data_IF_417317881251
#
_entry.id   IF_417317881251
#
_cell.length_a   1.000
_cell.length_b   1.000
_cell.length_c   1.000
_cell.angle_alpha   90.00
_cell.angle_beta   90.00
_cell.angle_gamma   90.00
#
_symmetry.space_group_name_H-M   'P 1'
#
loop_
_entity.id
_entity.type
_entity.pdbx_description
1 polymer ?
#
# COMPACT_ATOMS: atom_id res chain seq x y z
N UNK A 1 -1.20 2.66 32.26
CA UNK A 1 -1.02 2.88 31.23
C UNK A 1 0.08 4.14 31.24
N UNK A 2 1.08 3.84 30.40
CA UNK A 2 2.29 4.72 30.05
C UNK A 2 1.72 6.24 29.90
N UNK A 3 2.44 7.66 29.82
CA UNK A 3 2.04 8.62 29.34
C UNK A 3 2.27 8.64 27.97
N UNK A 4 2.21 7.78 27.15
CA UNK A 4 2.72 8.04 25.80
C UNK A 4 1.41 7.97 24.99
N UNK A 5 1.45 9.12 23.89
CA UNK A 5 0.53 9.79 23.44
C UNK A 5 0.33 9.25 21.72
N UNK A 6 -0.44 8.87 21.01
CA UNK A 6 -0.95 8.12 19.64
C UNK A 6 -1.69 9.10 18.82
N UNK A 7 -0.89 9.52 18.01
CA UNK A 7 -2.35 10.15 16.84
C UNK A 7 -2.99 9.00 15.61
N UNK A 8 -4.05 9.59 15.27
CA UNK A 8 -4.18 8.50 14.18
C UNK A 8 -5.13 9.84 13.23
N UNK A 9 -4.59 9.86 12.00
CA UNK A 9 -5.36 10.76 10.89
C UNK A 9 -5.45 10.29 10.28
N UNK A 10 -6.73 10.10 9.88
CA UNK A 10 -7.87 9.36 8.91
C UNK A 10 -8.40 7.89 9.72
N UNK A 11 -9.62 8.29 9.63
CA UNK A 11 -10.01 7.00 10.06
C UNK A 11 -11.43 6.30 8.96
N UNK A 12 -10.51 5.97 8.20
CA UNK A 12 -11.13 5.49 6.84
C UNK A 12 -10.73 3.78 7.13
N UNK A 13 -11.19 3.03 6.40
CA UNK A 13 -10.69 1.68 6.65
C UNK A 13 -9.52 1.05 7.12
N UNK A 14 -8.46 1.80 6.48
CA UNK A 14 -7.01 1.79 7.13
C UNK A 14 -6.96 2.15 8.70
N UNK A 15 -7.22 3.86 8.62
CA UNK A 15 -6.96 3.99 9.80
C UNK A 15 -7.70 3.42 10.70
N UNK A 16 -9.24 2.67 10.98
CA UNK A 16 -9.71 1.83 11.53
C UNK A 16 -9.18 0.65 12.02
N UNK A 17 -8.30 -0.13 10.75
CA UNK A 17 -7.41 -1.24 11.27
C UNK A 17 -6.14 -0.77 11.89
N UNK A 18 -5.54 0.53 12.01
CA UNK A 18 -4.72 0.84 13.13
C UNK A 18 -4.34 1.58 13.97
N UNK A 19 -6.26 2.09 14.35
CA UNK A 19 -6.34 2.17 15.53
C UNK A 19 -6.97 0.70 16.53
N UNK A 20 -7.44 -0.13 15.73
CA UNK A 20 -7.64 -1.15 16.39
C UNK A 20 -5.86 -2.06 17.34
N UNK A 21 -5.26 -2.14 16.17
CA UNK A 21 -3.56 -2.57 16.40
C UNK A 21 -3.06 -1.71 17.81
N UNK A 22 -3.36 0.02 17.77
CA UNK A 22 -2.46 0.30 18.32
C UNK A 22 -2.90 0.08 19.85
N UNK A 23 -4.13 -0.05 19.81
CA UNK A 23 -5.32 -0.05 21.06
C UNK A 23 -4.83 -1.29 21.81
N UNK A 24 -4.56 -2.30 21.07
CA UNK A 24 -4.31 -3.56 21.59
C UNK A 24 -3.44 -3.91 21.79
N UNK A 25 -2.20 -3.33 21.07
CA UNK A 25 -0.57 -3.71 21.05
C UNK A 25 0.30 -2.93 21.38
N UNK A 26 -0.04 -1.62 22.06
CA UNK A 26 0.78 -0.62 22.69
C UNK A 26 0.00 -0.35 24.22
N UNK A 27 0.81 0.29 25.12
CA UNK A 27 0.96 0.66 26.51
C UNK A 27 0.83 2.13 26.44
N UNK A 28 0.40 2.56 25.37
CA UNK A 28 -0.29 4.11 24.84
C UNK A 28 -1.64 4.52 25.65
N UNK A 29 -0.87 5.72 26.69
CA UNK A 29 -2.17 6.09 27.97
C UNK A 29 -3.30 6.98 27.07
N UNK A 30 -2.77 7.61 25.97
CA UNK A 30 -3.68 8.26 24.77
C UNK A 30 -4.04 8.19 23.30
N UNK A 31 -4.93 8.17 22.89
CA UNK A 31 -4.85 7.66 21.48
C UNK A 31 -5.88 8.78 20.83
N UNK A 32 -5.37 9.64 19.82
CA UNK A 32 -6.33 10.75 19.34
C UNK A 32 -6.82 10.36 17.98
N UNK A 33 -7.80 10.09 17.49
CA UNK A 33 -8.53 9.82 16.25
C UNK A 33 -9.14 10.99 16.06
N UNK A 34 -8.08 11.64 14.60
CA UNK A 34 -8.39 13.00 14.50
C UNK A 34 -9.06 12.56 12.70
N UNK A 35 -10.04 13.01 12.13
CA UNK A 35 -10.97 12.72 11.09
C UNK A 35 -11.77 13.99 10.70
N UNK A 36 -12.29 14.07 9.13
CA UNK A 36 -13.27 14.93 9.16
C UNK A 36 -14.85 14.59 9.02
N UNK A 37 -15.25 13.02 9.33
CA UNK A 37 -16.04 12.47 9.36
C UNK A 37 -17.27 12.59 10.63
N UNK A 38 -18.62 12.75 10.09
CA UNK A 38 -19.23 12.75 11.41
C UNK A 38 -19.73 11.82 12.06
N UNK A 39 -19.22 10.25 12.05
CA UNK A 39 -19.58 9.11 12.80
C UNK A 39 -18.23 8.73 13.25
N UNK A 40 -17.19 9.60 13.56
CA UNK A 40 -15.64 9.50 14.42
C UNK A 40 -15.65 9.82 15.63
N UNK A 41 -17.24 10.08 16.43
CA UNK A 41 -17.15 9.86 17.63
C UNK A 41 -18.11 8.32 18.29
N UNK A 42 -18.97 8.20 17.41
CA UNK A 42 -19.33 6.44 17.35
C UNK A 42 -18.37 5.63 17.02
N UNK A 43 -17.51 5.94 16.43
CA UNK A 43 -16.33 4.32 16.58
C UNK A 43 -15.00 4.59 17.48
N UNK A 44 -15.48 5.82 18.20
CA UNK A 44 -14.04 5.94 19.22
C UNK A 44 -14.54 5.15 20.48
N UNK A 45 -15.95 5.76 20.56
CA UNK A 45 -17.02 5.17 21.49
C UNK A 45 -16.82 3.47 21.91
N UNK A 46 -16.35 2.72 20.82
CA UNK A 46 -16.17 1.10 20.80
C UNK A 46 -15.12 0.93 21.61
N UNK A 47 -13.77 2.11 21.72
CA UNK A 47 -12.87 1.97 22.51
C UNK A 47 -13.05 2.88 23.84
N UNK A 48 -14.30 2.81 24.42
CA UNK A 48 -14.72 2.86 25.88
C UNK A 48 -13.95 2.84 26.86
N UNK A 49 -13.14 3.70 27.65
CA UNK A 49 -12.34 2.99 29.07
C UNK A 49 -11.09 3.16 28.81
N UNK A 50 -10.47 2.89 27.39
CA UNK A 50 -9.11 3.06 26.65
C UNK A 50 -8.24 4.70 26.62
N UNK A 51 -8.83 5.19 27.07
CA UNK A 51 -7.90 6.68 26.88
C UNK A 51 -7.97 7.20 25.42
N UNK A 52 -8.90 6.54 24.45
CA UNK A 52 -9.33 6.94 23.10
C UNK A 52 -10.12 8.31 22.75
N UNK A 53 -9.49 9.09 22.11
CA UNK A 53 -10.51 10.43 21.96
C UNK A 53 -10.88 10.35 20.94
N UNK A 54 -11.41 11.49 20.26
CA UNK A 54 -11.92 11.89 18.64
C UNK A 54 -11.49 13.26 18.66
N UNK A 55 -11.16 13.81 17.57
CA UNK A 55 -10.64 15.41 17.25
C UNK A 55 -11.55 15.55 15.88
N UNK A 56 -12.74 16.42 15.71
CA UNK A 56 -12.85 16.39 14.09
C UNK A 56 -11.69 17.67 13.63
N UNK A 57 -11.40 17.12 12.67
CA UNK A 57 -10.41 18.06 11.91
C UNK A 57 -10.82 17.63 10.17
N UNK A 58 -10.77 19.46 9.32
CA UNK A 58 -9.49 19.18 8.37
C UNK A 58 -8.81 18.98 7.83
N UNK A 59 -8.29 17.88 7.29
CA UNK A 59 -6.80 17.95 6.82
C UNK A 59 -6.64 18.69 6.10
N UNK A 60 -6.52 19.01 5.40
CA UNK A 60 -6.22 19.98 4.68
C UNK A 60 -5.51 21.37 5.35
N UNK A 61 -6.43 21.82 6.29
CA UNK A 61 -5.92 23.01 6.83
C UNK A 61 -4.70 22.75 8.22
N UNK A 62 -3.57 23.73 7.84
CA UNK A 62 -2.06 23.20 8.71
C UNK A 62 -2.54 23.44 10.10
N UNK A 63 -3.32 24.36 10.35
CA UNK A 63 -3.86 24.66 12.24
C UNK A 63 -4.72 23.16 12.46
N UNK A 64 -5.24 22.77 11.93
CA UNK A 64 -6.11 21.62 12.42
C UNK A 64 -5.22 19.97 12.50
N UNK A 65 -4.11 19.88 11.42
CA UNK A 65 -3.12 18.91 11.13
C UNK A 65 -2.23 19.52 12.50
N UNK A 66 -1.57 20.17 12.97
CA UNK A 66 -0.72 20.93 14.17
C UNK A 66 -1.71 20.36 15.18
N UNK A 67 -3.08 20.91 15.61
CA UNK A 67 -3.88 20.42 16.46
C UNK A 67 -3.67 19.09 17.09
N UNK A 68 -4.19 18.06 15.98
CA UNK A 68 -4.08 16.91 16.49
C UNK A 68 -2.87 15.89 16.61
N UNK A 69 -1.64 16.86 16.39
CA UNK A 69 -0.27 15.83 16.17
C UNK A 69 0.17 16.81 17.61
N UNK A 70 -0.97 17.54 18.01
CA UNK A 70 0.14 18.01 19.66
C UNK A 70 0.44 17.46 20.78
N UNK A 71 1.90 17.11 20.94
CA UNK A 71 2.29 16.34 22.05
C UNK A 71 2.11 14.50 22.28
N UNK A 72 1.80 14.26 20.71
CA UNK A 72 2.06 12.87 20.03
C UNK A 72 3.76 12.44 20.34
N UNK A 73 3.77 10.92 20.23
CA UNK A 73 5.13 10.87 20.17
C UNK A 73 4.97 9.95 19.02
N UNK A 74 3.76 9.67 18.21
CA UNK A 74 3.84 9.12 16.69
C UNK A 74 2.56 9.57 16.27
N UNK A 75 2.86 9.91 15.43
CA UNK A 75 1.41 10.29 14.23
C UNK A 75 1.24 8.79 13.01
N UNK A 76 0.08 7.99 13.09
CA UNK A 76 -0.29 6.92 12.45
C UNK A 76 -1.39 7.98 11.12
N UNK A 77 -0.17 8.27 9.99
CA UNK A 77 -1.17 8.95 9.11
C UNK A 77 -2.01 7.69 7.83
N UNK A 78 -3.20 7.78 7.76
CA UNK A 78 -3.96 7.24 6.92
C UNK A 78 -4.71 7.96 6.26
N UNK A 79 -4.85 9.10 5.98
CA UNK A 79 -5.19 10.16 5.27
C UNK A 79 -4.96 9.55 3.06
N UNK A 80 -5.73 10.64 2.72
CA UNK A 80 -5.77 10.31 1.12
C UNK A 80 -4.04 10.83 0.78
N UNK A 81 -3.61 9.86 -0.20
CA UNK A 81 -2.01 9.95 -0.16
C UNK A 81 -1.69 11.36 -0.82
N UNK A 82 -2.41 12.27 -1.24
CA UNK A 82 -2.41 13.65 -2.06
C UNK A 82 -1.93 14.63 -0.54
N UNK A 83 -2.21 14.23 0.79
CA UNK A 83 -1.64 14.42 2.09
C UNK A 83 -1.03 13.91 2.81
N UNK A 84 -0.06 13.08 2.37
CA UNK A 84 0.90 12.46 2.75
C UNK A 84 1.69 13.05 3.30
N UNK A 85 2.49 13.96 2.18
CA UNK A 85 3.69 15.01 2.34
C UNK A 85 3.59 15.87 3.22
N UNK A 86 2.14 16.40 3.08
CA UNK A 86 2.21 17.58 4.13
C UNK A 86 1.95 17.43 5.97
N UNK A 87 1.50 16.18 5.98
CA UNK A 87 0.93 15.53 7.23
C UNK A 87 2.96 15.84 7.69
N UNK A 88 3.68 14.90 6.71
CA UNK A 88 5.20 14.69 7.00
C UNK A 88 5.88 15.74 7.20
N UNK A 89 5.38 16.85 6.43
CA UNK A 89 6.35 17.93 6.93
C UNK A 89 5.79 18.83 8.30
N UNK A 90 4.50 18.65 8.53
CA UNK A 90 4.32 19.27 10.04
C UNK A 90 4.46 18.58 10.97
N UNK A 91 4.21 17.44 11.12
CA UNK A 91 5.38 16.79 11.98
C UNK A 91 6.94 16.53 12.20
N UNK A 92 7.57 17.19 10.70
CA UNK A 92 8.68 17.54 10.90
C UNK A 92 9.19 19.31 11.86
N UNK A 93 7.61 19.78 11.51
CA UNK A 93 8.25 21.38 12.05
C UNK A 93 7.95 21.29 13.33
N UNK A 94 7.17 19.89 13.78
CA UNK A 94 6.75 20.18 15.40
C UNK A 94 7.24 19.21 15.63
N UNK A 95 8.34 18.35 15.47
CA UNK A 95 9.17 17.85 16.34
C UNK A 95 8.85 15.79 16.65
N UNK A 96 7.67 15.69 15.85
CA UNK A 96 6.65 14.33 16.16
C UNK A 96 7.26 13.44 15.61
N UNK A 97 7.11 12.21 15.40
CA UNK A 97 7.03 10.85 14.24
C UNK A 97 6.06 10.52 13.81
N UNK A 98 6.15 10.02 12.72
CA UNK A 98 5.28 9.62 12.06
C UNK A 98 5.32 8.18 11.40
N UNK A 99 4.47 7.31 11.05
CA UNK A 99 4.53 6.45 10.19
C UNK A 99 3.45 6.46 9.03
N UNK A 100 3.59 6.43 8.00
CA UNK A 100 2.74 6.39 6.86
C UNK A 100 2.61 5.12 5.93
N UNK A 101 1.37 4.37 5.52
CA UNK A 101 1.42 3.90 3.81
C UNK A 101 1.64 4.10 2.92
N UNK A 102 1.97 5.44 2.58
CA UNK A 102 1.77 6.30 1.23
C UNK A 102 3.32 7.08 1.55
N UNK A 103 3.79 7.21 -0.42
CA UNK A 103 5.30 7.39 -1.01
C UNK A 103 4.62 9.04 -0.94
N UNK A 104 6.29 9.54 -0.65
CA UNK A 104 6.22 10.93 -0.55
C UNK A 104 7.05 11.41 -1.88
N UNK A 105 7.34 10.58 -2.86
CA UNK A 105 7.86 10.88 -4.33
C UNK A 105 7.08 9.63 -4.51
N UNK A 106 5.90 10.39 -5.51
CA UNK A 106 4.87 9.84 -6.66
C UNK A 106 5.87 9.12 -7.80
N UNK A 107 5.53 7.36 -7.78
CA UNK A 107 6.32 7.07 -8.69
C UNK A 107 5.55 7.49 -9.92
N UNK A 108 4.68 7.30 -10.28
CA UNK A 108 3.80 7.86 -11.59
C UNK A 108 3.86 8.97 -12.33
N UNK A 109 4.92 10.08 -11.18
CA UNK A 109 5.73 11.20 -11.93
C UNK A 109 6.16 11.30 -12.75
N UNK A 110 6.20 11.89 -13.84
CA UNK A 110 6.86 11.91 -15.43
C UNK A 110 7.89 12.95 -15.69
N UNK A 111 7.57 14.03 -15.26
CA UNK A 111 8.10 15.19 -15.13
C UNK A 111 9.09 15.23 -14.46
N UNK A 112 10.55 15.20 -14.84
CA UNK A 112 11.83 15.19 -14.54
C UNK A 112 12.02 16.17 -13.35
N UNK A 113 11.27 17.45 -13.45
CA UNK A 113 11.60 18.75 -12.64
C UNK A 113 10.60 18.83 -11.48
N UNK A 114 9.32 17.76 -11.59
CA UNK A 114 8.45 17.57 -10.26
C UNK A 114 9.42 16.51 -9.65
N UNK A 115 10.02 15.24 -10.55
CA UNK A 115 10.81 14.35 -9.56
C UNK A 115 11.49 14.55 -8.59
N UNK A 116 12.77 15.66 -9.11
CA UNK A 116 13.78 15.94 -8.79
C UNK A 116 13.10 17.13 -7.69
N UNK A 117 12.52 17.84 -7.48
CA UNK A 117 11.68 19.02 -6.74
C UNK A 117 10.91 17.31 -5.57
N UNK A 118 10.54 16.65 -5.42
CA UNK A 118 9.96 15.98 -4.45
C UNK A 118 10.61 15.31 -3.84
N UNK A 119 11.78 15.34 -4.79
CA UNK A 119 13.14 14.31 -4.24
C UNK A 119 14.41 14.92 -2.92
N UNK A 120 14.44 16.68 -3.62
CA UNK A 120 14.84 17.65 -2.94
C UNK A 120 14.00 18.37 -1.64
N UNK A 121 12.84 17.71 -2.15
CA UNK A 121 11.98 18.19 -0.79
C UNK A 121 11.81 16.26 0.53
N UNK A 122 12.61 15.34 0.26
CA UNK A 122 12.52 14.16 0.89
C UNK A 122 13.61 14.42 1.97
N UNK A 123 14.76 14.80 0.88
CA UNK A 123 16.49 15.23 1.27
C UNK A 123 15.99 16.30 2.33
N UNK A 124 15.56 17.36 2.26
CA UNK A 124 14.96 18.35 3.24
C UNK A 124 14.59 17.80 4.36
N UNK A 125 13.26 16.97 4.85
CA UNK A 125 12.39 16.57 5.41
C UNK A 125 13.89 15.25 6.56
N UNK A 126 14.59 14.72 5.44
CA UNK A 126 15.43 13.43 6.12
C UNK A 126 16.40 14.69 6.88
N UNK A 127 17.29 15.39 6.40
CA UNK A 127 17.89 16.30 7.18
C UNK A 127 17.24 17.26 8.67
N UNK A 128 16.26 17.07 8.61
CA UNK A 128 15.20 18.37 9.70
C UNK A 128 15.11 17.14 10.53
N UNK A 129 14.73 16.04 10.03
CA UNK A 129 14.20 14.97 10.92
C UNK A 129 15.44 14.48 11.35
N UNK A 130 16.51 14.18 11.09
CA UNK A 130 17.59 13.88 11.73
C UNK A 130 18.61 14.83 12.87
N UNK A 131 17.98 16.57 12.32
CA UNK A 131 18.53 17.17 13.26
C UNK A 131 17.59 17.32 14.77
N UNK A 132 16.58 16.98 14.37
CA UNK A 132 15.32 17.17 15.51
C UNK A 132 15.60 15.62 16.60
N UNK A 133 15.95 14.76 15.91
CA UNK A 133 15.62 13.53 16.12
C UNK A 133 14.29 12.70 16.56
N UNK A 134 13.76 12.81 14.94
CA UNK A 134 12.44 12.40 15.01
C UNK A 134 12.72 10.91 13.92
N UNK A 135 12.19 9.78 13.24
CA UNK A 135 11.21 9.10 12.53
C UNK A 135 10.30 9.82 11.57
N UNK A 136 10.67 9.83 10.52
CA UNK A 136 9.31 9.72 9.25
C UNK A 136 9.81 8.30 8.39
N UNK A 137 8.39 7.43 8.74
CA UNK A 137 8.71 5.84 8.25
C UNK A 137 7.35 6.05 7.46
N UNK A 138 7.71 5.93 5.57
CA UNK A 138 6.78 5.85 4.62
C UNK A 138 6.77 4.56 3.67
N UNK A 139 5.63 4.81 3.18
CA UNK A 139 5.76 3.23 2.48
C UNK A 139 5.12 1.90 3.14
N UNK A 140 5.12 2.03 4.55
CA UNK A 140 4.82 1.50 5.66
C UNK A 140 3.60 0.29 5.88
N UNK A 141 3.08 0.13 4.33
CA UNK A 141 1.81 -0.81 4.28
C UNK A 141 2.22 -2.25 3.57
N UNK A 142 1.54 -2.23 2.25
CA UNK A 142 1.14 -3.67 1.76
C UNK A 142 2.59 -3.92 0.39
N UNK A 143 1.98 -2.45 -0.34
CA UNK A 143 2.76 -2.59 -1.93
C UNK A 143 2.53 -0.92 -1.72
N UNK A 144 3.17 0.04 -1.88
CA UNK A 144 4.32 -0.53 -1.20
C UNK A 144 4.67 -0.75 0.35
N UNK A 145 5.52 -1.60 0.98
CA UNK A 145 5.92 -2.11 2.30
C UNK A 145 5.60 -3.11 1.98
N UNK A 146 5.15 -4.52 2.61
CA UNK A 146 5.47 -5.44 2.67
C UNK A 146 6.47 -6.11 1.62
N UNK A 147 6.26 -5.73 0.22
CA UNK A 147 6.69 -6.41 -0.44
C UNK A 147 7.99 -5.76 -1.13
N UNK A 148 8.56 -4.49 0.00
CA UNK A 148 9.55 -3.65 -0.18
C UNK A 148 10.51 -4.88 0.75
N UNK A 149 10.19 -5.17 1.96
CA UNK A 149 10.87 -5.71 3.02
C UNK A 149 11.37 -7.12 2.01
N UNK A 150 10.35 -7.58 1.59
CA UNK A 150 10.47 -9.16 0.95
C UNK A 150 11.74 -8.97 -0.26
N UNK A 151 11.51 -8.23 -0.70
CA UNK A 151 12.49 -7.58 -1.83
C UNK A 151 13.55 -7.54 -1.87
N UNK A 152 13.92 -6.37 -0.59
CA UNK A 152 15.36 -6.26 -0.38
C UNK A 152 16.01 -7.51 0.28
N UNK A 153 14.82 -8.33 1.57
CA UNK A 153 15.44 -9.64 1.97
C UNK A 153 15.64 -10.79 0.16
N UNK A 154 14.91 -10.82 -0.37
CA UNK A 154 15.21 -11.97 -1.61
C UNK A 154 16.72 -11.54 -2.58
N UNK A 155 16.95 -10.08 -2.60
CA UNK A 155 17.75 -9.69 -2.85
C UNK A 155 19.23 -9.80 -2.38
N UNK A 156 18.97 -9.96 -0.88
CA UNK A 156 20.54 -10.70 -0.27
C UNK A 156 21.05 -11.88 0.10
N UNK A 157 19.83 -13.09 -0.56
CA UNK A 157 20.10 -14.18 -0.84
C UNK A 157 21.08 -14.15 -2.25
N UNK A 158 21.31 -13.19 -3.16
CA UNK A 158 21.81 -13.48 -4.46
C UNK A 158 22.92 -12.66 -4.59
N UNK A 159 24.03 -12.64 -5.61
CA UNK A 159 25.43 -11.96 -5.59
C UNK A 159 24.84 -11.07 -7.04
N UNK A 160 24.22 -11.63 -7.72
CA UNK A 160 23.43 -11.02 -9.43
C UNK A 160 21.94 -11.37 -9.24
N UNK A 161 21.53 -10.05 -9.42
CA UNK A 161 19.95 -10.24 -9.59
C UNK A 161 19.64 -10.21 -11.49
N UNK A 162 19.06 -10.84 -11.90
CA UNK A 162 18.70 -10.79 -13.16
C UNK A 162 17.13 -10.42 -13.49
N UNK A 163 16.32 -11.50 -12.76
CA UNK A 163 14.92 -10.52 -12.41
C UNK A 163 14.63 -10.12 -11.60
N UNK A 164 13.63 -9.49 -11.58
CA UNK A 164 12.69 -9.24 -10.20
C UNK A 164 11.25 -8.81 -10.88
N UNK A 165 10.32 -9.91 -9.92
CA UNK A 165 8.79 -9.58 -9.96
C UNK A 165 8.29 -9.34 -9.01
N UNK A 166 7.35 -8.28 -8.67
CA UNK A 166 6.40 -7.84 -7.30
C UNK A 166 5.39 -8.07 -7.62
N UNK A 167 4.29 -8.38 -7.13
CA UNK A 167 2.99 -8.89 -7.17
C UNK A 167 2.22 -8.46 -5.97
N UNK A 168 0.68 -7.39 -6.29
CA UNK A 168 0.72 -7.19 -4.77
C UNK A 168 -0.93 -6.77 -5.00
N UNK A 169 -1.79 -7.55 -4.40
CA UNK A 169 -3.19 -7.19 -5.07
C UNK A 169 -4.27 -7.99 -3.84
N UNK A 170 -5.66 -7.33 -3.89
CA UNK A 170 -6.43 -7.87 -2.83
C UNK A 170 -7.58 -8.74 -3.98
N UNK A 171 -8.09 -9.74 -3.65
CA UNK A 171 -9.36 -10.75 -4.25
C UNK A 171 -10.37 -10.94 -2.95
N UNK A 172 -11.69 -11.36 -3.72
CA UNK A 172 -12.70 -11.93 -3.24
C UNK A 172 -11.69 -13.57 -3.08
N UNK A 173 -12.43 -14.36 -1.99
CA UNK A 173 -12.49 -15.43 -2.07
C UNK A 173 -12.65 -16.38 -3.31
N UNK A 174 -12.72 -17.57 -3.61
CA UNK A 174 -13.35 -17.98 -5.11
C UNK A 174 -14.52 -18.36 -4.97
N UNK A 175 -14.87 -19.16 -3.85
CA UNK A 175 -16.59 -18.93 -3.42
C UNK A 175 -16.92 -17.77 -3.25
N UNK A 176 -17.02 -16.62 -2.98
CA UNK A 176 -17.69 -15.24 -2.86
C UNK A 176 -17.28 -14.51 -4.28
N UNK A 177 -16.64 -14.54 -5.29
CA UNK A 177 -16.33 -14.43 -6.25
C UNK A 177 -17.46 -14.42 -7.76
N UNK A 178 -18.68 -14.37 -6.91
CA UNK A 178 -19.92 -14.53 -7.81
C UNK A 178 -20.29 -13.53 -8.85
N UNK A 179 -20.25 -12.29 -8.86
CA UNK A 179 -20.43 -11.13 -9.35
C UNK A 179 -19.38 -11.21 -10.71
N UNK A 180 -19.97 -10.54 -11.77
CA UNK A 180 -19.32 -10.50 -13.48
C UNK A 180 -18.29 -10.34 -13.48
N UNK A 181 -17.61 -9.73 -12.44
CA UNK A 181 -16.13 -8.88 -12.46
C UNK A 181 -15.59 -9.57 -11.73
N UNK A 182 -15.60 -10.94 -10.72
CA UNK A 182 -15.15 -12.13 -10.08
C UNK A 182 -14.23 -10.85 -9.23
N UNK A 183 -14.58 -9.57 -8.52
CA UNK A 183 -14.08 -8.61 -7.71
C UNK A 183 -15.53 -8.17 -6.65
N UNK A 184 -14.42 -7.83 -5.43
CA UNK A 184 -15.01 -6.93 -4.85
C UNK A 184 -14.07 -5.90 -4.39
N UNK A 185 -14.71 -4.55 -3.77
CA UNK A 185 -14.06 -3.39 -3.06
C UNK A 185 -13.61 -3.61 -1.71
N UNK A 186 -12.33 -4.20 -1.41
CA UNK A 186 -12.04 -4.19 -0.30
C UNK A 186 -11.17 -2.83 0.19
N UNK A 187 -11.07 -1.58 -0.86
CA UNK A 187 -10.51 -0.37 -0.35
C UNK A 187 -11.24 0.53 -1.62
N UNK A 188 -10.80 1.73 -1.54
CA UNK A 188 -11.20 2.97 -2.03
C UNK A 188 -11.74 3.07 -3.80
N UNK A 189 -12.94 2.45 -4.47
CA UNK A 189 -13.65 2.05 -5.66
C UNK A 189 -12.91 3.03 -6.72
N UNK A 190 -12.75 4.55 -6.62
CA UNK A 190 -12.22 5.30 -6.83
C UNK A 190 -10.80 5.12 -7.22
N UNK A 191 -10.22 4.74 -5.91
CA UNK A 191 -8.63 4.69 -6.12
C UNK A 191 -8.40 3.74 -6.87
N UNK A 192 -9.26 2.42 -7.45
CA UNK A 192 -9.37 0.99 -8.02
C UNK A 192 -9.68 1.73 -9.76
N UNK A 193 -10.22 2.43 -9.66
CA UNK A 193 -10.68 2.48 -11.05
C UNK A 193 -9.66 3.89 -11.46
N UNK A 194 -9.27 4.86 -10.97
CA UNK A 194 -7.66 5.43 -11.25
C UNK A 194 -6.44 4.76 -11.27
N UNK A 195 -6.16 4.00 -10.69
CA UNK A 195 -5.02 2.82 -10.46
C UNK A 195 -5.20 2.41 -12.07
N UNK A 196 -6.38 2.06 -12.88
CA UNK A 196 -6.49 1.31 -13.65
C UNK A 196 -6.74 1.90 -15.26
N UNK A 197 -6.38 3.46 -15.02
CA UNK A 197 -5.86 3.98 -16.16
C UNK A 197 -4.73 5.08 -15.93
N UNK A 198 -3.49 3.99 -15.10
CA UNK A 198 -2.43 5.11 -14.86
C UNK A 198 -1.46 4.14 -15.80
N UNK A 199 -0.62 4.45 -16.62
CA UNK A 199 0.81 4.17 -16.77
C UNK A 199 1.45 3.72 -16.09
N UNK A 200 2.15 2.09 -16.77
CA UNK A 200 3.40 1.89 -15.97
C UNK A 200 4.32 1.74 -16.86
N UNK A 201 5.78 1.05 -16.28
CA UNK A 201 6.92 1.37 -16.56
C UNK A 201 7.47 -0.16 -16.05
N UNK A 202 7.61 -0.71 -16.49
CA UNK A 202 8.53 -1.99 -16.62
C UNK A 202 9.64 -1.74 -17.11
N UNK A 203 10.88 -3.09 -16.92
CA UNK A 203 12.11 -3.17 -17.45
C UNK A 203 12.09 -4.62 -18.27
N UNK A 204 11.79 -5.09 -19.76
CA UNK A 204 12.11 -5.73 -20.77
C UNK A 204 13.03 -5.87 -21.34
N UNK A 205 13.67 -7.15 -21.21
CA UNK A 205 15.04 -7.46 -22.34
C UNK A 205 16.53 -6.27 -21.34
N UNK A 206 16.32 -5.57 -20.35
CA UNK A 206 17.28 -4.71 -20.07
C UNK A 206 16.69 -3.20 -20.40
N UNK A 207 15.65 -2.93 -21.28
CA UNK A 207 15.10 -1.82 -21.67
C UNK A 207 13.91 -1.35 -20.86
N UNK A 208 13.78 -0.08 -20.76
CA UNK A 208 12.98 0.29 -20.30
C UNK A 208 11.60 0.58 -20.91
N UNK A 209 10.14 -0.05 -20.92
CA UNK A 209 9.08 0.11 -21.50
C UNK A 209 8.18 0.70 -20.92
N UNK A 210 7.04 1.69 -21.35
CA UNK A 210 6.11 1.95 -20.97
C UNK A 210 4.84 1.06 -21.58
N UNK A 211 4.35 1.12 -20.45
CA UNK A 211 2.87 0.65 -21.00
C UNK A 211 1.81 1.47 -20.83
N UNK A 212 1.29 1.89 -22.11
CA UNK A 212 0.66 3.37 -21.98
C UNK A 212 -1.13 3.00 -21.11
N UNK A 213 -1.29 3.61 -20.37
CA UNK A 213 -3.00 3.55 -19.39
C UNK A 213 -3.69 2.37 -20.11
N UNK A 214 -4.07 3.12 -21.32
CA UNK A 214 -5.03 2.07 -22.24
C UNK A 214 -4.42 0.78 -22.36
N UNK A 215 -3.56 0.39 -22.67
CA UNK A 215 -3.23 -1.00 -22.88
C UNK A 215 -2.32 -1.90 -21.81
N UNK A 216 -2.82 -0.92 -20.27
CA UNK A 216 -2.73 -2.01 -19.36
C UNK A 216 -2.97 -3.34 -19.34
N UNK A 217 -4.09 -3.36 -19.76
CA UNK A 217 -4.82 -5.13 -19.62
C UNK A 217 -4.78 -5.50 -21.27
N UNK A 218 -3.93 -5.05 -22.15
CA UNK A 218 -3.83 -5.83 -23.16
C UNK A 218 -3.08 -7.27 -22.95
N UNK A 219 -3.72 -8.33 -24.08
CA UNK A 219 -3.04 -9.37 -23.46
C UNK A 219 -1.40 -9.44 -23.80
N UNK A 220 -0.61 -8.57 -24.41
CA UNK A 220 0.70 -8.19 -24.55
C UNK A 220 1.32 -7.90 -23.46
N UNK A 221 0.46 -7.14 -22.63
CA UNK A 221 1.61 -6.67 -21.44
C UNK A 221 0.98 -7.40 -19.87
N UNK A 222 0.12 -8.86 -20.31
CA UNK A 222 -0.43 -9.46 -18.73
C UNK A 222 0.30 -10.85 -18.58
N UNK A 223 0.30 -11.65 -17.77
CA UNK A 223 0.85 -12.64 -17.82
C UNK A 223 -0.10 -13.48 -16.84
N UNK A 224 -0.05 -14.29 -17.19
CA UNK A 224 -0.77 -15.63 -16.02
C UNK A 224 0.28 -15.79 -14.58
N UNK A 225 -0.15 -16.09 -13.54
CA UNK A 225 0.31 -16.47 -12.30
C UNK A 225 -0.15 -17.73 -11.85
N UNK A 226 -0.03 -18.59 -11.47
CA UNK A 226 -0.12 -20.16 -10.81
C UNK A 226 0.47 -19.88 -9.05
N UNK A 227 -0.66 -20.06 -7.89
CA UNK A 227 -0.42 -20.19 -6.82
C UNK A 227 -0.94 -20.83 -6.06
N UNK A 228 0.09 -21.71 -5.83
CA UNK A 228 -0.70 -22.82 -4.85
C UNK A 228 -1.66 -22.51 -3.79
N UNK A 229 -1.72 -21.93 -3.29
CA UNK A 229 -3.16 -21.67 -1.97
C UNK A 229 -3.91 -21.03 -2.67
N UNK A 230 -4.38 -20.71 -3.91
CA UNK A 230 -5.02 -19.87 -4.65
C UNK A 230 -5.77 -20.98 -6.15
N UNK A 231 -7.18 -21.55 -5.37
CA UNK A 231 -7.89 -22.24 -6.66
C UNK A 231 -8.08 -21.98 -7.79
N UNK A 232 -7.30 -20.87 -9.01
CA UNK A 232 -7.01 -20.04 -9.92
C UNK A 232 -5.94 -19.76 -10.48
N UNK A 233 -5.65 -19.65 -11.64
CA UNK A 233 -4.65 -18.90 -12.39
C UNK A 233 -5.33 -17.33 -12.28
N UNK A 234 -3.97 -16.47 -12.18
CA UNK A 234 -4.45 -15.31 -11.80
C UNK A 234 -3.73 -14.79 -13.08
N UNK A 235 -4.79 -13.02 -13.35
CA UNK A 235 -4.39 -12.49 -14.85
C UNK A 235 -3.33 -11.69 -14.13
N UNK A 236 -2.10 -11.35 -14.21
CA UNK A 236 -1.09 -10.02 -13.69
C UNK A 236 -1.25 -9.16 -14.87
N UNK A 237 -0.81 -7.72 -14.80
CA UNK A 237 -1.47 -6.62 -15.28
C UNK A 237 -0.11 -5.80 -14.77
N UNK A 238 0.70 -5.40 -15.43
CA UNK A 238 1.55 -4.12 -15.15
C UNK A 238 1.03 -2.93 -14.19
N UNK A 239 1.52 -2.27 -12.91
CA UNK A 239 1.24 -1.91 -12.06
C UNK A 239 2.19 -0.70 -11.46
N UNK A 240 1.91 0.43 -11.83
CA UNK A 240 3.18 1.58 -11.72
C UNK A 240 4.38 1.60 -12.29
N UNK A 241 5.22 2.10 -11.53
CA UNK A 241 6.30 2.71 -12.47
C UNK A 241 7.62 1.90 -10.98
N UNK A 242 8.08 0.18 -12.30
CA UNK A 242 9.17 -0.38 -11.68
C UNK A 242 10.44 -0.15 -12.00
N UNK A 243 10.41 0.93 -12.57
CA UNK A 243 11.83 1.31 -12.96
C UNK A 243 12.22 1.99 -11.55
N UNK A 244 11.30 3.19 -11.21
CA UNK A 244 11.58 4.12 -9.72
C UNK A 244 12.02 2.89 -8.77
N UNK A 245 11.33 1.86 -8.69
CA UNK A 245 11.93 0.84 -7.67
C UNK A 245 13.03 -0.08 -8.01
N UNK A 246 13.16 -0.10 -9.45
CA UNK A 246 14.75 -0.53 -9.56
C UNK A 246 15.86 0.59 -9.15
N UNK A 247 15.76 1.65 -9.47
CA UNK A 247 16.64 2.70 -7.89
C UNK A 247 16.69 2.68 -6.53
N UNK A 248 15.57 2.06 -6.18
CA UNK A 248 15.22 1.79 -4.67
C UNK A 248 16.67 0.50 -4.62
N UNK A 249 15.95 -0.47 -5.21
CA UNK A 249 16.56 -1.33 -4.92
C UNK A 249 18.05 -2.05 -5.63
N UNK A 250 18.77 -0.66 -6.13
CA UNK A 250 20.53 -0.19 -6.32
C UNK A 250 19.87 -1.76 -7.67
N UNK A 251 19.02 -2.00 -8.89
CA UNK A 251 18.96 -2.79 -9.90
C UNK A 251 19.19 -1.89 -11.09
N UNK A 252 19.49 -0.52 -10.79
CA UNK A 252 19.39 0.24 -12.13
C UNK A 252 20.65 -0.04 -13.46
N UNK A 253 19.76 -0.43 -14.14
CA UNK A 253 21.01 -1.14 -15.81
C UNK A 253 21.75 -2.41 -15.40
N UNK A 254 21.31 -3.22 -14.52
CA UNK A 254 21.92 -4.34 -14.30
C UNK A 254 21.08 -5.53 -14.32
N UNK A 255 19.73 -4.94 -13.92
CA UNK A 255 18.18 -6.09 -14.17
C UNK A 255 17.84 -6.35 -15.39
N UNK A 256 17.48 -7.37 -15.74
CA UNK A 256 17.24 -7.61 -17.29
C UNK A 256 15.44 -7.61 -17.32
N UNK A 257 14.89 -7.98 -16.31
CA UNK A 257 13.52 -8.03 -16.10
C UNK A 257 13.03 -7.56 -15.03
N UNK A 258 12.12 -6.44 -14.90
CA UNK A 258 11.59 -6.27 -13.67
C UNK A 258 10.27 -5.86 -14.42
N UNK A 259 9.29 -5.91 -12.85
CA UNK A 259 7.71 -5.68 -12.95
C UNK A 259 7.30 -5.35 -11.97
N UNK A 260 6.24 -5.02 -11.61
CA UNK A 260 5.09 -4.96 -10.45
C UNK A 260 3.80 -4.74 -10.84
N UNK A 261 3.12 -5.78 -10.40
CA UNK A 261 2.01 -6.18 -10.75
C UNK A 261 0.49 -6.31 -9.96
N UNK A 262 -0.19 -6.02 -10.45
CA UNK A 262 -2.00 -6.21 -9.64
C UNK A 262 -2.38 -7.65 -10.69
N UNK A 263 -2.79 -8.53 -9.69
CA UNK A 263 -3.59 -9.48 -10.51
C UNK A 263 -5.27 -9.48 -10.27
N UNK A 264 -5.69 -10.40 -10.54
CA UNK A 264 -6.76 -10.22 -10.96
C UNK A 264 -7.40 -11.91 -11.39
N UNK A 265 -8.65 -12.44 -11.02
CA UNK A 265 -9.33 -13.82 -11.43
C UNK A 265 -9.37 -13.68 -13.07
N UNK A 266 -9.30 -14.52 -13.90
CA UNK A 266 -9.82 -14.51 -15.09
C UNK A 266 -10.93 -14.37 -15.60
N UNK A 267 -10.73 -13.37 -16.67
CA UNK A 267 -11.42 -12.27 -17.70
C UNK A 267 -11.48 -11.40 -17.33
N UNK A 268 -11.11 -10.54 -16.27
CA UNK A 268 -11.20 -9.01 -15.44
C UNK A 268 -9.99 -8.13 -16.47
N UNK A 269 -9.27 -8.89 -17.02
CA UNK A 269 -8.08 -8.01 -18.34
C UNK A 269 -9.18 -7.76 -19.50
N UNK A 270 -9.52 -8.96 -19.76
CA UNK A 270 -10.32 -8.63 -21.20
C UNK A 270 -11.85 -7.81 -21.06
N UNK A 271 -12.45 -7.71 -19.96
CA UNK A 271 -13.58 -6.72 -19.39
C UNK A 271 -13.06 -5.39 -19.60
N UNK A 272 -11.74 -4.66 -18.62
CA UNK A 272 -10.97 -3.48 -18.08
C UNK A 272 -10.17 -3.05 -19.42
N UNK A 273 -9.73 -3.80 -20.26
CA UNK A 273 -9.27 -3.08 -21.40
C UNK A 273 -10.32 -2.47 -22.12
N UNK A 274 -11.34 -2.87 -22.76
CA UNK A 274 -12.46 -2.68 -23.41
C UNK A 274 -13.57 -1.19 -22.67
N UNK A 275 -13.13 -1.23 -21.30
CA UNK A 275 -14.03 -0.07 -20.04
C UNK A 275 -12.92 1.47 -20.21
N UNK A 276 -11.19 0.85 -20.19
CA UNK A 276 -10.43 1.68 -20.62
C UNK A 276 -10.38 2.58 -21.83
N UNK A 277 -10.49 1.21 -22.81
CA UNK A 277 -10.00 1.82 -24.34
C UNK A 277 -11.29 2.78 -24.47
N UNK A 278 -12.19 3.09 -24.05
CA UNK A 278 -13.90 3.40 -24.27
C UNK A 278 -13.89 4.79 -23.36
N UNK A 279 -13.40 4.73 -22.52
CA UNK A 279 -13.46 6.13 -22.06
C UNK A 279 -13.93 6.29 -20.36
N UNK A 280 -14.39 5.32 -20.16
CA UNK A 280 -15.14 4.93 -18.89
C UNK A 280 -14.13 5.51 -17.47
N UNK A 281 -12.74 5.23 -18.03
CA UNK A 281 -12.19 5.56 -16.96
C UNK A 281 -11.76 6.68 -16.54
N UNK A 282 -11.97 7.74 -17.50
CA UNK A 282 -11.30 9.55 -17.99
C UNK A 282 -11.50 10.20 -16.92
N UNK A 283 -10.94 10.92 -16.29
CA UNK A 283 -10.93 12.22 -15.70
C UNK A 283 -11.66 13.33 -16.04
N UNK A 284 -11.35 13.54 -17.60
CA UNK A 284 -12.12 14.82 -18.11
C UNK A 284 -13.60 14.93 -18.38
N UNK A 285 -14.49 15.61 -17.43
CA UNK A 285 -15.82 15.70 -17.44
C UNK A 285 -16.09 15.76 -18.76
N UNK A 286 -17.75 15.39 -19.24
CA UNK A 286 -18.35 15.23 -20.06
C UNK A 286 -19.80 15.41 -19.40
N UNK A 287 -20.43 16.69 -20.65
CA UNK A 287 -21.49 17.03 -20.37
C UNK A 287 -22.61 15.87 -20.55
N UNK A 288 -23.87 15.58 -20.18
CA UNK A 288 -25.33 14.43 -19.79
C UNK A 288 -26.27 15.33 -19.75
N UNK A 289 -26.61 15.92 -20.45
CA UNK A 289 -28.22 16.82 -20.59
C UNK A 289 -27.54 18.13 -20.48
N UNK A 290 -27.70 18.23 -18.95
CA UNK A 290 -27.96 19.56 -18.00
C UNK A 290 -26.78 19.39 -17.11
N UNK A 291 -26.18 18.13 -16.51
CA UNK A 291 -25.34 17.92 -15.80
C UNK A 291 -23.72 17.56 -16.66
N UNK A 292 -22.44 18.29 -15.68
CA UNK A 292 -21.30 17.58 -15.66
C UNK A 292 -21.07 16.20 -15.15
N UNK A 293 -20.64 15.37 -15.64
CA UNK A 293 -20.04 14.13 -14.85
C UNK A 293 -18.86 14.13 -15.67
N UNK A 294 -17.96 13.38 -14.48
CA UNK A 294 -16.75 12.58 -14.44
C UNK A 294 -17.00 11.36 -15.10
N UNK A 295 -16.41 10.62 -15.56
CA UNK A 295 -16.77 9.65 -16.37
C UNK A 295 -16.01 8.28 -15.07
N UNK A 296 -14.55 8.33 -14.57
CA UNK A 296 -13.80 7.60 -13.76
C UNK A 296 -14.82 7.76 -12.51
N UNK A 297 -15.85 9.11 -12.07
CA UNK A 297 -16.16 8.57 -10.87
C UNK A 297 -17.75 8.14 -10.84
N UNK A 298 -18.06 8.53 -11.94
CA UNK A 298 -19.35 8.07 -12.17
C UNK A 298 -19.32 6.21 -12.50
N UNK A 299 -18.55 5.76 -13.07
CA UNK A 299 -18.04 4.46 -12.81
C UNK A 299 -17.88 3.62 -11.38
N UNK A 300 -17.14 5.07 -10.93
CA UNK A 300 -17.00 3.92 -9.61
C UNK A 300 -17.88 4.02 -8.58
N UNK A 301 -18.78 5.04 -8.73
CA UNK A 301 -19.99 5.34 -7.80
C UNK A 301 -20.56 4.14 -8.12
N UNK A 302 -21.36 4.06 -9.75
CA UNK A 302 -21.85 2.78 -10.52
C UNK A 302 -21.90 1.40 -9.38
N UNK A 303 -20.66 1.24 -9.67
CA UNK A 303 -20.21 -0.05 -9.32
C UNK A 303 -20.46 -0.31 -6.97
N UNK A 304 -19.69 0.42 -7.08
CA UNK A 304 -19.85 1.15 -5.20
C UNK A 304 -21.17 0.58 -4.57
N UNK A 305 -22.11 1.14 -5.45
CA UNK A 305 -23.51 1.30 -5.09
C UNK A 305 -24.29 -0.10 -4.81
N UNK A 306 -23.63 -1.15 -5.78
CA UNK A 306 -23.88 -2.39 -5.82
C UNK A 306 -23.72 -3.12 -4.94
N UNK A 307 -24.88 -3.91 -4.04
CA UNK A 307 -24.21 -5.02 -3.31
C UNK A 307 -23.14 -5.98 -3.64
N UNK A 308 -23.48 -6.36 -4.95
CA UNK A 308 -22.81 -7.23 -5.56
C UNK A 308 -20.83 -7.04 -5.25
N UNK A 309 -20.67 -5.96 -5.32
CA UNK A 309 -19.07 -5.60 -5.52
C UNK A 309 -19.15 -5.36 -3.64
N UNK A 310 -19.98 -5.76 -3.00
CA UNK A 310 -19.01 -5.09 -1.89
C UNK A 310 -19.05 -6.71 -0.73
N UNK A 311 -17.99 -6.80 0.41
CA UNK A 311 -18.32 -7.74 1.18
C UNK A 311 -19.57 -7.74 2.15
N UNK A 312 -20.35 -9.26 2.15
CA UNK A 312 -20.79 -9.35 3.34
C UNK A 312 -19.95 -9.50 4.43
N UNK A 313 -20.18 -9.25 5.84
CA UNK A 313 -19.85 -9.94 6.85
C UNK A 313 -19.37 -11.17 7.20
N UNK A 314 -19.45 -11.87 6.40
CA UNK A 314 -19.22 -13.71 6.35
C UNK A 314 -18.53 -13.77 5.00
N UNK A 315 -18.06 -12.60 4.57
CA UNK A 315 -17.39 -12.75 3.07
C UNK A 315 -15.58 -13.02 3.57
N UNK A 316 -15.34 -13.42 2.96
CA UNK A 316 -13.96 -12.94 2.92
C UNK A 316 -13.35 -12.73 1.93
N UNK A 317 -11.85 -11.76 2.18
CA UNK A 317 -11.19 -10.99 1.07
C UNK A 317 -9.66 -11.65 1.45
N UNK A 318 -8.79 -11.99 0.22
CA UNK A 318 -7.43 -12.16 0.45
C UNK A 318 -6.55 -11.40 -0.38
N UNK A 319 -5.66 -11.37 0.77
CA UNK A 319 -4.45 -10.20 0.18
C UNK A 319 -3.30 -11.05 -0.09
N UNK A 320 -2.29 -11.21 -1.85
CA UNK A 320 -1.04 -11.94 -1.55
C UNK A 320 0.02 -10.63 -1.76
N UNK A 321 0.67 -11.12 -1.33
CA UNK A 321 2.02 -10.33 -1.67
C UNK A 321 3.04 -11.21 -2.13
N UNK A 322 3.79 -11.62 -3.38
CA UNK A 322 4.75 -12.18 -3.76
C UNK A 322 5.84 -11.46 -4.54
N UNK A 323 7.02 -11.73 -3.98
CA UNK A 323 8.17 -11.27 -4.92
C UNK A 323 9.14 -12.40 -5.59
N UNK A 324 9.06 -12.57 -6.23
CA UNK A 324 9.72 -13.54 -7.25
C UNK A 324 11.11 -13.09 -8.23
N UNK A 325 12.19 -13.32 -7.39
CA UNK A 325 13.34 -13.20 -7.90
C UNK A 325 14.67 -14.17 -8.18
N UNK A 326 14.94 -13.49 -9.43
CA UNK A 326 15.67 -14.91 -10.78
C UNK A 326 17.27 -14.19 -10.19
N UNK A 327 18.34 -15.33 -10.05
CA UNK A 327 19.48 -14.35 -10.48
C UNK A 327 20.51 -15.46 -10.04
N UNK A 328 21.79 -15.12 -9.11
CA UNK A 328 22.88 -15.71 -8.94
C UNK A 328 22.93 -16.02 -7.98
N UNK A 329 23.75 -17.15 -7.15
CA UNK A 329 24.54 -17.34 -6.17
C UNK A 329 25.42 -18.16 -6.22
N UNK A 330 26.51 -17.84 -5.84
CA UNK A 330 28.15 -18.18 -6.19
C UNK A 330 28.23 -18.66 -7.81
N UNK A 331 27.73 -18.45 -8.81
CA UNK A 331 28.12 -18.64 -9.96
C UNK A 331 26.62 -19.80 -10.77
N UNK A 332 25.62 -19.70 -9.24
CA UNK A 332 24.56 -21.26 -9.99
C UNK A 332 23.57 -20.24 -10.05
N UNK A 333 22.81 -20.51 -10.72
CA UNK A 333 21.19 -20.10 -10.70
C UNK A 333 20.35 -20.23 -9.67
N UNK A 334 19.54 -19.48 -9.29
CA UNK A 334 18.27 -19.62 -8.30
C UNK A 334 16.75 -18.56 -8.91
N UNK A 335 16.30 -19.26 -8.06
CA UNK A 335 14.67 -18.74 -8.03
C UNK A 335 14.63 -18.57 -6.27
N UNK A 336 13.95 -17.21 -5.96
CA UNK A 336 13.76 -17.07 -4.47
C UNK A 336 12.34 -16.62 -4.74
N UNK A 337 11.72 -16.83 -4.20
CA UNK A 337 10.09 -16.29 -4.06
C UNK A 337 10.18 -16.44 -2.31
N UNK A 338 9.64 -15.00 -1.82
CA UNK A 338 8.73 -14.68 -0.60
C UNK A 338 7.48 -14.44 -1.21
N UNK A 339 6.57 -14.87 -0.07
CA UNK A 339 5.28 -14.84 -0.45
C UNK A 339 4.39 -14.54 1.18
N UNK A 340 3.60 -14.00 1.33
CA UNK A 340 2.69 -13.29 2.26
C UNK A 340 1.43 -13.84 1.73
N UNK A 341 0.25 -14.64 2.19
CA UNK A 341 -1.13 -14.74 1.97
C UNK A 341 -2.20 -14.33 3.34
N UNK A 342 -2.86 -13.18 3.27
CA UNK A 342 -3.79 -13.30 4.02
C UNK A 342 -5.27 -13.04 4.02
N UNK A 343 -5.71 -13.12 5.03
CA UNK A 343 -7.28 -13.38 4.59
C UNK A 343 -8.16 -12.64 5.84
N UNK A 344 -9.11 -12.26 5.35
CA UNK A 344 -10.24 -11.06 6.18
C UNK A 344 -10.27 -12.23 7.43
N UNK A 345 -10.09 -11.62 8.88
CA UNK A 345 -10.49 -12.34 10.27
C UNK A 345 -12.25 -11.72 10.08
N UNK A 346 -12.87 -12.84 10.33
CA UNK A 346 -14.14 -12.33 10.90
C UNK A 346 -14.70 -12.91 12.00
N UNK A 347 -13.25 -12.89 12.98
CA UNK A 347 -13.51 -12.43 14.48
C UNK A 347 -13.70 -11.14 14.79
N UNK A 348 -12.90 -10.63 14.04
CA UNK A 348 -12.26 -8.61 14.27
C UNK A 348 -13.05 -7.99 13.17
N UNK A 349 -13.76 -8.90 12.28
CA UNK A 349 -14.15 -8.18 10.68
C UNK A 349 -12.92 -7.28 10.07
N UNK A 350 -11.66 -7.54 10.21
CA UNK A 350 -11.03 -6.30 9.64
C UNK A 350 -10.74 -7.45 7.70
N UNK A 351 -11.13 -6.97 7.06
CA UNK A 351 -10.59 -7.56 5.95
C UNK A 351 -9.00 -7.84 5.84
N UNK A 352 -8.19 -8.54 4.80
CA UNK A 352 -6.80 -8.64 4.52
C UNK A 352 -6.41 -7.72 4.47
N UNK A 353 -6.37 -6.78 3.30
CA UNK A 353 -6.57 -5.86 2.82
C UNK A 353 -6.31 -4.55 4.40
N UNK A 354 -7.24 -4.24 4.87
CA UNK A 354 -7.22 -3.38 5.73
C UNK A 354 -6.44 -3.76 7.04
N UNK A 355 -5.93 -5.73 7.24
CA UNK A 355 -5.12 -5.95 8.02
C UNK A 355 -3.50 -5.77 7.46
N UNK A 356 -3.43 -6.01 6.42
CA UNK A 356 -1.89 -6.08 5.64
C UNK A 356 -1.39 -4.44 5.58
N UNK A 357 -2.19 -3.63 5.74
CA UNK A 357 -2.08 -1.95 5.53
C UNK A 357 -1.89 -1.41 7.39
N UNK A 358 -2.92 -1.79 7.79
CA UNK A 358 -3.36 -1.13 8.80
C UNK A 358 -2.63 -1.11 9.64
N UNK A 359 -2.42 -2.71 10.47
CA UNK A 359 -1.58 -3.22 11.02
C UNK A 359 0.01 -3.06 10.66
N UNK A 360 0.45 -3.07 9.67
CA UNK A 360 1.76 -2.74 9.36
C UNK A 360 2.06 -1.27 10.00
N UNK A 361 0.78 -0.11 9.61
CA UNK A 361 1.38 1.09 10.43
C UNK A 361 1.02 1.15 11.61
N UNK A 362 0.57 0.42 12.43
CA UNK A 362 0.44 0.26 13.67
C UNK A 362 2.10 -0.77 14.37
N UNK A 363 2.14 -1.39 13.83
CA UNK A 363 3.49 -2.35 13.74
C UNK A 363 5.19 -1.42 13.73
N UNK A 364 4.58 0.14 13.01
CA UNK A 364 5.50 0.85 12.82
C UNK A 364 5.49 1.57 13.87
N UNK A 365 4.30 2.11 14.04
CA UNK A 365 4.33 3.16 15.41
C UNK A 365 4.98 2.46 16.25
N UNK A 366 4.63 1.29 16.56
CA UNK A 366 5.37 0.36 17.91
C UNK A 366 6.99 0.47 17.88
N UNK A 367 7.38 0.34 16.47
CA UNK A 367 9.21 0.37 16.82
C UNK A 367 9.45 2.08 16.77
N UNK A 368 8.72 2.71 16.44
CA UNK A 368 8.73 4.26 16.82
C UNK A 368 8.71 4.14 18.20
N UNK A 369 7.79 3.64 18.69
CA UNK A 369 7.53 3.71 20.17
C UNK A 369 8.77 3.59 21.19
N UNK A 370 9.12 2.35 20.53
CA UNK A 370 10.37 1.31 21.40
C UNK A 370 11.52 2.04 21.00
N UNK A 371 11.68 3.25 20.67
CA UNK A 371 13.51 4.21 19.73
C UNK A 371 14.04 2.70 19.03
N UNK A 372 13.58 1.79 18.38
CA UNK A 372 14.11 1.07 17.67
C UNK A 372 14.66 1.50 16.10
N UNK A 373 14.01 2.37 15.79
CA UNK A 373 14.62 3.30 14.57
C UNK A 373 15.24 4.08 14.47
N UNK A 374 16.00 4.22 13.93
CA UNK A 374 16.62 5.48 13.75
C UNK A 374 16.38 7.02 13.25
N UNK A 375 16.29 8.35 13.36
CA UNK A 375 15.79 9.78 12.90
C UNK A 375 16.45 9.86 11.83
N UNK A 376 15.45 10.09 11.22
CA UNK A 376 15.66 10.08 9.56
C UNK A 376 14.32 9.99 8.80
N UNK A 377 13.96 10.39 7.38
CA UNK A 377 12.95 9.35 6.45
C UNK A 377 13.50 8.26 6.52
N UNK A 378 12.49 7.30 6.62
CA UNK A 378 12.71 5.61 6.34
C UNK A 378 12.24 5.38 5.35
N UNK A 379 12.49 4.46 4.51
CA UNK A 379 11.74 3.08 3.35
C UNK A 379 11.25 1.75 4.52
N UNK A 380 10.69 1.31 3.86
CA UNK A 380 10.54 -0.10 4.42
C UNK A 380 11.63 -0.88 4.64
N UNK A 381 12.72 -0.54 4.08
CA UNK A 381 14.10 -1.68 3.30
C UNK A 381 14.71 -1.59 5.01
N UNK A 382 14.90 0.23 5.70
CA UNK A 382 15.60 0.68 6.58
C UNK A 382 15.22 -0.56 8.16
N UNK A 383 13.78 -1.03 8.13
CA UNK A 383 13.62 -1.61 9.02
C UNK A 383 13.67 -3.31 8.44
N UNK A 384 14.33 -4.15 9.72
CA UNK A 384 15.26 -5.01 9.88
C UNK A 384 13.76 -6.16 9.50
N UNK A 385 14.32 -6.91 8.45
CA UNK A 385 13.19 -8.21 7.81
C UNK A 385 12.46 -9.17 9.14
N UNK A 386 13.29 -9.46 9.78
CA UNK A 386 12.89 -10.19 11.18
C UNK A 386 12.19 -9.67 11.98
N UNK A 387 12.12 -8.19 11.91
CA UNK A 387 11.36 -7.37 13.09
C UNK A 387 10.20 -7.06 12.13
N UNK A 388 9.50 -6.90 11.04
CA UNK A 388 8.80 -7.18 9.95
C UNK A 388 7.90 -8.58 10.21
N UNK A 389 8.76 -9.65 9.82
CA UNK A 389 8.20 -11.00 10.44
C UNK A 389 7.19 -11.33 10.84
N UNK A 390 8.00 -10.99 12.46
CA UNK A 390 8.15 -11.12 13.73
C UNK A 390 6.55 -10.56 13.68
N UNK A 391 6.20 -9.58 13.99
CA UNK A 391 5.37 -8.62 13.67
C UNK A 391 4.15 -9.22 13.05
N UNK A 392 4.29 -9.49 11.37
CA UNK A 392 3.20 -10.08 10.85
C UNK A 392 2.65 -11.48 11.03
N UNK A 393 4.10 -12.15 11.89
CA UNK A 393 3.35 -13.59 12.63
C UNK A 393 2.57 -13.20 13.91
N UNK A 394 2.58 -12.74 14.95
CA UNK A 394 1.96 -11.91 16.05
C UNK A 394 0.11 -11.54 15.05
N UNK A 395 0.11 -11.53 14.22
CA UNK A 395 -0.98 -11.29 13.62
C UNK A 395 -1.80 -12.09 12.54
N UNK A 396 -1.00 -13.01 13.22
CA UNK A 396 -1.23 -14.87 12.53
C UNK A 396 -1.04 -14.72 10.83
N UNK A 397 0.34 -13.53 10.38
CA UNK A 397 -0.04 -13.62 9.13
C UNK A 397 1.42 -14.17 8.81
N UNK A 398 1.61 -15.47 7.34
CA UNK A 398 2.90 -16.16 7.60
C UNK A 398 3.16 -15.57 6.49
N UNK A 399 5.03 -15.05 6.42
CA UNK A 399 5.47 -15.02 5.31
C UNK A 399 6.03 -16.32 5.24
N UNK A 400 5.84 -17.16 4.24
CA UNK A 400 6.79 -18.04 3.38
C UNK A 400 8.10 -17.55 2.17
N UNK A 401 8.81 -18.52 2.22
CA UNK A 401 9.94 -18.52 1.43
C UNK A 401 10.28 -20.26 0.46
N UNK A 402 9.97 -19.94 -0.42
CA UNK A 402 10.56 -20.90 -1.72
C UNK A 402 11.64 -20.85 -2.41
N UNK A 403 12.78 -21.81 -2.67
CA UNK A 403 13.40 -21.73 -3.84
C UNK A 403 12.94 -23.04 -4.81
N UNK A 404 12.32 -22.38 -5.60
CA UNK A 404 12.37 -23.30 -6.66
C UNK A 404 12.81 -23.60 -8.20
N UNK A 405 12.70 -24.38 -9.14
CA UNK A 405 13.83 -24.54 -10.27
C UNK A 405 13.85 -23.13 -10.82
N UNK A 406 14.68 -22.50 -11.89
CA UNK A 406 14.69 -21.75 -12.54
C UNK A 406 13.62 -21.59 -13.66
N UNK A 407 13.39 -22.88 -14.49
CA UNK A 407 12.39 -22.36 -15.25
C UNK A 407 10.42 -23.13 -15.05
N UNK A 408 10.91 -23.66 -13.25
CA UNK A 408 9.28 -23.77 -13.11
C UNK A 408 8.40 -22.29 -12.98
N UNK A 409 7.22 -22.50 -13.60
CA UNK A 409 5.88 -21.57 -13.81
C UNK A 409 6.18 -20.76 -12.57
#
# INVERSE_FOLDING_TARGET
MSDRKIAILGLGMQGRAALYDVFHNTDAGHILVADNRPDVDDVVDEYSGGGVESLRIDAANASDLAAAMRGADVVVEALPGVMAISAGKATAEMGVNIVSSMYYINPSEQDPRKVRAMEAEVDRLDKESKKRGITILTEFGLDPGIDLVLGARALSELDEVMEFHSYGAGLPELEVADNPLKYKFSWSAIGVMRAYLRPAWVIRRGRIVEVGARDMFAPENMHILEVDEIDSPLECYPNGNSVHYAKVFGLEGSVREMGRYGFRYPGHCAFWEKIARSGFLEEKPIAVGKTIVSPVAFTAALLESQDQFQYSDAERDITLVRVDVRGKKSGKRKRIVYQLIDRRDLGTGFTAMQRTVGFMMGLGARFILDGRLPSGVLSPMDVPYDWVVQGLESFGMKVTRKELAWDEA
#
